data_IF_240480076206
#
_entry.id   IF_240480076206
#
_cell.length_a   1.000
_cell.length_b   1.000
_cell.length_c   1.000
_cell.angle_alpha   90.00
_cell.angle_beta   90.00
_cell.angle_gamma   90.00
#
_symmetry.space_group_name_H-M   'P 1'
#
loop_
_entity.id
_entity.type
_entity.pdbx_description
1 polymer ?
#
# COMPACT_ATOMS: atom_id res chain seq x y z
N UNK A 1 -47.18 13.57 5.65
CA UNK A 1 -46.81 13.62 5.76
C UNK A 1 -45.76 13.62 5.50
N UNK A 2 -45.97 13.67 5.59
CA UNK A 2 -44.81 13.55 5.45
C UNK A 2 -44.21 13.31 5.27
N UNK A 3 -44.47 13.30 5.11
CA UNK A 3 -43.36 13.39 4.63
C UNK A 3 -42.91 13.13 4.78
N UNK A 4 -42.35 13.43 4.75
CA UNK A 4 -41.53 12.84 4.12
C UNK A 4 -40.95 12.70 4.30
N UNK A 5 -41.03 12.65 4.16
CA UNK A 5 -40.42 12.35 3.95
C UNK A 5 -39.31 12.26 3.66
N UNK A 6 -39.93 12.32 3.52
CA UNK A 6 -38.86 12.32 3.44
C UNK A 6 -37.86 12.20 3.18
N UNK A 7 -38.31 11.69 2.88
CA UNK A 7 -37.54 11.69 2.94
C UNK A 7 -36.52 11.37 2.56
N UNK A 8 -36.44 11.37 2.40
CA UNK A 8 -35.60 11.57 2.51
C UNK A 8 -34.87 11.01 2.02
N UNK A 9 -34.96 11.48 1.92
CA UNK A 9 -34.37 10.60 1.91
C UNK A 9 -33.47 10.52 1.57
N UNK A 10 -33.26 9.78 1.54
CA UNK A 10 -32.52 10.04 1.54
C UNK A 10 -31.69 9.75 1.50
N UNK A 11 -32.06 9.55 1.05
CA UNK A 11 -31.29 9.77 1.06
C UNK A 11 -30.32 9.51 0.57
N UNK A 12 -30.03 9.46 0.27
CA UNK A 12 -29.58 9.12 0.52
C UNK A 12 -29.03 8.67 0.47
N UNK A 13 -29.39 8.52 0.25
CA UNK A 13 -29.19 8.37 -0.19
C UNK A 13 -27.45 8.34 -0.56
N UNK A 14 -28.23 8.48 -0.72
CA UNK A 14 -27.36 8.27 -1.02
C UNK A 14 -26.80 8.17 -1.03
N UNK A 15 -26.80 8.27 -1.02
CA UNK A 15 -25.93 7.97 -1.53
C UNK A 15 -25.27 7.75 -1.95
N UNK A 16 -25.58 8.16 -2.22
CA UNK A 16 -24.33 8.51 -2.54
C UNK A 16 -24.02 7.88 -3.14
N UNK A 17 -24.26 8.27 -3.30
CA UNK A 17 -23.34 8.01 -4.12
C UNK A 17 -22.82 7.80 -5.03
N UNK A 18 -22.99 7.72 -4.92
CA UNK A 18 -22.79 7.38 -5.97
C UNK A 18 -21.45 8.63 -6.08
N UNK A 19 -22.13 9.00 -5.67
CA UNK A 19 -20.96 9.00 -5.65
C UNK A 19 -19.51 8.90 -5.41
N UNK A 20 -19.98 8.22 -5.06
CA UNK A 20 -18.57 7.78 -5.48
C UNK A 20 -17.87 6.81 -5.39
N UNK A 21 -18.70 7.11 -5.61
CA UNK A 21 -17.56 6.07 -6.52
C UNK A 21 -16.99 6.96 -7.48
N UNK A 22 -16.35 7.87 -7.04
CA UNK A 22 -15.96 8.74 -7.93
C UNK A 22 -14.52 8.00 -7.72
N UNK A 23 -13.50 7.51 -8.72
CA UNK A 23 -12.25 6.87 -8.84
C UNK A 23 -11.10 7.93 -7.46
N UNK A 24 -10.36 7.80 -7.17
CA UNK A 24 -9.07 8.54 -6.58
C UNK A 24 -8.35 9.05 -7.72
N UNK A 25 -7.98 10.55 -7.67
CA UNK A 25 -7.20 11.61 -8.60
C UNK A 25 -5.66 10.01 -8.74
N UNK A 26 -5.18 10.17 -9.92
CA UNK A 26 -3.68 9.54 -9.75
C UNK A 26 -2.96 10.76 -9.95
N UNK A 27 -1.86 10.53 -8.96
CA UNK A 27 -0.60 11.28 -8.85
C UNK A 27 0.29 10.83 -10.21
N UNK A 28 1.30 11.46 -10.18
CA UNK A 28 2.68 10.89 -10.94
C UNK A 28 3.11 10.01 -10.89
N UNK A 29 3.16 9.01 -11.92
CA UNK A 29 3.38 7.48 -11.80
C UNK A 29 2.13 6.99 -11.85
N UNK A 30 1.16 7.20 -11.83
CA UNK A 30 0.00 6.52 -11.97
C UNK A 30 -0.79 6.25 -10.33
N UNK A 31 -0.05 7.07 -9.18
CA UNK A 31 -0.22 6.62 -7.46
C UNK A 31 -1.70 7.35 -7.72
N UNK A 32 -2.49 6.27 -7.16
CA UNK A 32 -3.72 7.06 -6.29
C UNK A 32 -3.35 8.27 -5.38
N UNK A 33 -4.04 9.19 -5.38
CA UNK A 33 -4.47 10.03 -4.24
C UNK A 33 -5.47 9.30 -2.93
N UNK A 34 -4.96 8.96 -2.19
CA UNK A 34 -6.01 8.23 -1.17
C UNK A 34 -5.65 9.13 0.09
N UNK A 35 -6.75 9.42 0.69
CA UNK A 35 -6.70 9.94 2.38
C UNK A 35 -6.18 8.60 3.26
N UNK A 36 -5.70 9.48 4.04
CA UNK A 36 -5.06 8.51 5.03
C UNK A 36 -6.11 7.66 5.90
N UNK A 37 -6.00 6.18 6.03
CA UNK A 37 -6.25 5.16 6.37
C UNK A 37 -5.51 4.23 7.39
N UNK A 38 -6.60 3.65 8.57
CA UNK A 38 -5.86 2.30 8.82
C UNK A 38 -6.51 1.02 8.67
N UNK A 39 -6.16 -0.09 8.94
CA UNK A 39 -6.88 -1.29 8.44
C UNK A 39 -6.21 -1.74 6.72
N UNK A 40 -6.96 -3.14 6.77
CA UNK A 40 -6.98 -3.05 5.05
C UNK A 40 -7.68 -2.55 3.80
N UNK A 41 -8.91 -2.05 4.04
CA UNK A 41 -9.76 -1.15 2.76
C UNK A 41 -8.94 -0.25 2.56
N UNK A 42 -8.34 0.95 3.49
CA UNK A 42 -7.96 1.70 2.79
C UNK A 42 -6.65 1.21 1.45
N UNK A 43 -5.76 0.25 1.73
CA UNK A 43 -4.90 -0.28 1.14
C UNK A 43 -5.72 -0.94 0.11
N UNK A 44 -6.69 -1.66 -0.18
CA UNK A 44 -7.86 -2.01 -1.13
C UNK A 44 -8.12 -0.99 -2.13
N UNK A 45 -8.15 -0.20 -1.87
CA UNK A 45 -8.92 1.15 -2.20
C UNK A 45 -7.64 1.96 -3.14
N UNK A 46 -6.36 1.81 -2.56
CA UNK A 46 -5.24 2.00 -3.42
C UNK A 46 -5.48 1.11 -5.01
N UNK A 47 -4.82 0.48 -4.04
CA UNK A 47 -4.95 -0.81 -5.16
C UNK A 47 -5.02 -0.73 -6.22
N UNK A 48 -6.82 -0.86 -6.03
CA UNK A 48 -7.54 -1.02 -6.87
C UNK A 48 -7.97 0.04 -8.29
N UNK A 49 -7.35 1.33 -7.84
CA UNK A 49 -7.40 2.23 -8.47
C UNK A 49 -5.97 2.65 -9.59
N UNK A 50 -5.07 1.89 -9.69
CA UNK A 50 -4.09 1.81 -10.05
C UNK A 50 -4.54 1.00 -11.46
N UNK A 51 -4.04 1.88 -12.73
CA UNK A 51 -4.42 1.32 -13.86
C UNK A 51 -2.95 0.36 -14.56
N UNK A 52 -3.70 -0.84 -15.08
CA UNK A 52 -2.36 -1.54 -15.52
C UNK A 52 -1.57 -2.22 -15.23
N UNK A 53 -0.20 -2.89 -15.25
CA UNK A 53 0.31 -4.01 -14.15
C UNK A 53 0.71 -3.87 -13.06
N UNK A 54 0.78 -2.02 -12.93
CA UNK A 54 1.39 -1.89 -11.62
C UNK A 54 0.21 -2.27 -10.64
N UNK A 55 -0.54 -2.40 -10.95
CA UNK A 55 -2.05 -2.97 -10.10
C UNK A 55 -1.84 -4.10 -9.50
N UNK A 56 -1.43 -4.70 -11.42
CA UNK A 56 -1.40 -6.63 -10.56
C UNK A 56 0.22 -6.82 -9.82
N UNK A 57 1.30 -5.56 -9.98
CA UNK A 57 2.14 -5.59 -9.24
C UNK A 57 1.69 -5.96 -7.41
N UNK A 58 0.94 -4.35 -7.10
CA UNK A 58 0.86 -4.16 -6.34
C UNK A 58 -0.19 -5.10 -5.23
N UNK A 59 -1.00 -5.51 -6.00
CA UNK A 59 -1.94 -6.39 -5.94
C UNK A 59 -1.23 -7.55 -5.00
N UNK A 60 0.09 -8.33 -6.04
CA UNK A 60 0.82 -9.29 -5.67
C UNK A 60 1.79 -8.84 -4.71
N UNK A 61 1.86 -7.84 -4.42
CA UNK A 61 3.15 -7.22 -3.15
C UNK A 61 2.17 -7.63 -1.56
N UNK A 62 0.87 -7.12 -1.94
CA UNK A 62 -0.20 -7.30 -0.77
C UNK A 62 -0.27 -8.64 -0.22
N UNK A 63 -0.19 -9.78 -1.43
CA UNK A 63 -0.73 -11.13 -1.32
C UNK A 63 0.44 -11.98 -0.62
N UNK A 64 1.63 -11.62 -1.16
CA UNK A 64 2.75 -11.79 -0.69
C UNK A 64 3.01 -11.99 0.98
N UNK A 65 3.03 -10.37 1.04
CA UNK A 65 2.95 -9.71 2.32
C UNK A 65 1.85 -10.61 3.70
N UNK A 66 0.64 -10.31 3.21
CA UNK A 66 -0.16 -10.86 3.98
C UNK A 66 -0.25 -12.51 4.36
N UNK A 67 0.39 -13.06 3.29
CA UNK A 67 0.87 -14.82 3.43
C UNK A 67 1.82 -14.85 4.46
N UNK A 68 2.82 -14.59 4.29
CA UNK A 68 4.17 -14.23 4.50
C UNK A 68 3.73 -13.64 6.30
N UNK A 69 3.06 -12.59 6.64
CA UNK A 69 3.07 -12.13 8.13
C UNK A 69 1.22 -11.79 7.97
N UNK A 70 1.03 -13.11 8.67
CA UNK A 70 -0.55 -13.23 8.53
C UNK A 70 -1.15 -12.01 9.45
N UNK A 71 -0.36 -11.31 10.67
CA UNK A 71 -0.76 -10.69 11.85
C UNK A 71 -0.35 -8.63 11.35
N UNK A 72 0.45 -9.08 9.90
CA UNK A 72 0.84 -7.56 9.27
C UNK A 72 -0.43 -6.68 9.73
N UNK A 73 -0.43 -5.31 10.44
CA UNK A 73 -1.32 -4.34 10.07
C UNK A 73 -0.72 -3.44 8.90
N UNK A 74 -1.99 -3.12 8.16
CA UNK A 74 -1.69 -2.14 7.13
C UNK A 74 -2.65 -0.78 7.44
N UNK A 75 -1.72 0.02 6.49
CA UNK A 75 -2.54 1.48 6.85
C UNK A 75 -2.12 2.32 5.06
N UNK A 76 -3.13 3.32 5.09
CA UNK A 76 -2.44 4.46 3.82
C UNK A 76 -2.17 5.64 4.51
N UNK A 77 -0.20 5.80 3.73
CA UNK A 77 0.24 7.15 4.65
C UNK A 77 0.92 7.85 3.52
N UNK A 78 0.40 9.08 3.37
CA UNK A 78 1.22 10.19 1.85
C UNK A 78 0.94 9.05 0.96
N UNK A 79 0.22 8.83 0.95
CA UNK A 79 -0.75 8.48 -1.02
C UNK A 79 0.07 6.43 -0.89
N UNK A 80 0.64 6.22 -0.03
CA UNK A 80 1.34 4.92 0.05
C UNK A 80 0.91 3.71 0.78
N UNK A 81 0.84 2.29 0.43
CA UNK A 81 0.38 1.65 1.75
C UNK A 81 1.76 1.55 2.18
N UNK A 82 0.94 1.28 3.73
CA UNK A 82 2.30 1.26 4.75
C UNK A 82 1.86 -0.88 5.52
N UNK A 83 2.87 -1.37 6.08
CA UNK A 83 2.77 -2.65 6.29
C UNK A 83 3.55 -2.36 7.25
N UNK A 84 3.10 -3.18 8.51
CA UNK A 84 3.80 -3.15 9.93
C UNK A 84 3.43 -4.14 10.42
N UNK A 85 3.37 -3.92 12.31
CA UNK A 85 2.40 -4.12 13.31
C UNK A 85 2.04 -3.08 14.09
N UNK A 86 0.98 -2.97 14.52
CA UNK A 86 0.00 -2.28 15.52
C UNK A 86 1.12 -1.91 16.97
N UNK A 87 0.90 -0.71 16.85
CA UNK A 87 1.75 -0.14 17.73
C UNK A 87 3.14 -0.06 17.62
N UNK A 88 3.69 -0.88 16.51
CA UNK A 88 5.50 -1.05 16.80
C UNK A 88 6.03 -0.89 15.28
N UNK A 89 5.70 0.27 14.47
CA UNK A 89 5.99 0.51 13.41
C UNK A 89 5.88 0.07 11.98
N UNK A 90 6.51 0.89 11.16
CA UNK A 90 6.54 -0.22 9.91
C UNK A 90 7.70 -0.63 9.39
N UNK A 91 7.07 -1.62 8.42
CA UNK A 91 8.65 -2.40 8.22
C UNK A 91 9.07 -2.56 6.96
N UNK A 92 8.09 -2.27 5.62
CA UNK A 92 7.75 -1.93 4.36
C UNK A 92 6.78 -0.97 3.72
N UNK A 93 7.10 -0.28 2.66
CA UNK A 93 6.01 0.71 1.84
C UNK A 93 5.87 0.21 0.54
N UNK A 94 4.82 0.60 0.17
CA UNK A 94 5.24 0.51 -1.64
C UNK A 94 4.73 2.31 -2.22
N UNK A 95 5.24 2.14 -3.74
CA UNK A 95 4.69 3.38 -3.98
C UNK A 95 4.48 3.05 -5.49
N UNK A 96 3.54 3.70 -6.34
CA UNK A 96 3.69 3.64 -7.94
C UNK A 96 4.67 4.79 -8.07
N UNK A 97 5.56 4.59 -9.47
CA UNK A 97 5.98 5.57 -10.19
C UNK A 97 5.92 4.72 -11.69
N UNK A 98 6.56 5.97 -12.85
CA UNK A 98 5.97 5.75 -14.27
C UNK A 98 6.52 4.47 -14.52
N UNK A 99 7.76 3.53 -14.35
CA UNK A 99 8.08 2.32 -15.07
C UNK A 99 8.08 1.22 -13.88
N UNK A 100 7.65 1.58 -12.76
CA UNK A 100 8.26 0.86 -11.71
C UNK A 100 7.40 0.85 -10.35
N UNK A 101 7.02 -0.13 -9.57
CA UNK A 101 6.75 0.12 -8.20
C UNK A 101 8.08 0.27 -7.17
N UNK A 102 7.74 0.71 -6.40
CA UNK A 102 8.76 1.05 -5.66
C UNK A 102 8.79 0.44 -4.55
N UNK A 103 9.28 -0.34 -3.91
CA UNK A 103 9.37 -1.32 -2.23
C UNK A 103 9.90 -0.57 -1.73
N UNK A 104 10.02 -0.07 -0.61
CA UNK A 104 11.04 0.53 0.70
C UNK A 104 10.72 -0.46 1.90
N UNK A 105 12.11 -0.72 2.15
CA UNK A 105 12.47 -1.58 3.29
C UNK A 105 12.86 -0.33 4.71
N UNK A 106 12.19 -0.51 5.08
CA UNK A 106 12.85 0.66 5.88
C UNK A 106 14.23 0.47 7.21
N UNK A 107 14.46 -1.19 6.83
CA UNK A 107 15.66 -1.31 7.58
C UNK A 107 16.36 -2.18 6.83
N UNK A 108 16.22 -1.51 5.11
CA UNK A 108 17.16 -2.42 4.31
C UNK A 108 18.11 -2.74 4.43
N UNK A 109 19.47 -2.19 4.56
CA UNK A 109 20.58 -2.65 5.12
C UNK A 109 21.19 -3.69 5.96
N UNK A 110 19.97 -3.77 7.34
CA UNK A 110 20.32 -5.28 7.72
C UNK A 110 19.57 -6.21 6.74
N UNK A 111 18.96 -6.21 5.72
CA UNK A 111 18.80 -8.18 4.98
C UNK A 111 19.83 -7.74 4.43
N UNK A 112 19.83 -9.76 4.55
CA UNK A 112 20.51 -10.67 3.18
C UNK A 112 19.80 -11.34 2.13
N UNK A 113 20.26 -10.61 1.02
CA UNK A 113 21.32 -9.91 0.70
C UNK A 113 20.21 -8.23 0.83
N UNK A 114 21.36 -7.52 0.46
CA UNK A 114 20.83 -6.08 0.78
C UNK A 114 19.76 -5.44 -0.22
N UNK A 115 19.01 -5.09 -0.09
CA UNK A 115 18.06 -4.90 -1.50
C UNK A 115 18.78 -3.70 -2.37
N UNK A 116 18.70 -3.48 -3.75
CA UNK A 116 20.16 -3.14 -4.20
C UNK A 116 19.53 -1.48 -5.06
N UNK A 117 18.34 -0.82 -4.39
CA UNK A 117 18.07 0.48 -4.33
C UNK A 117 18.60 1.59 -3.16
N UNK A 118 19.53 2.20 -3.36
CA UNK A 118 20.07 3.09 -2.67
C UNK A 118 18.65 4.39 -2.13
N UNK A 119 19.24 4.77 -1.04
CA UNK A 119 18.62 5.85 -0.38
C UNK A 119 19.53 6.65 0.47
N UNK A 120 19.16 7.94 0.05
CA UNK A 120 20.08 9.12 1.22
C UNK A 120 19.62 8.63 2.58
N UNK A 121 18.38 8.18 2.88
CA UNK A 121 18.10 7.59 4.22
C UNK A 121 19.10 6.16 4.73
N UNK A 122 20.28 6.16 5.61
CA UNK A 122 21.12 5.40 5.87
C UNK A 122 20.46 4.10 6.00
N UNK A 123 19.49 3.68 6.83
CA UNK A 123 19.05 1.83 6.83
C UNK A 123 17.92 1.39 5.14
N UNK A 124 17.51 2.98 4.83
CA UNK A 124 16.70 2.20 4.11
C UNK A 124 17.06 1.85 2.50
N UNK A 125 16.49 0.91 1.66
CA UNK A 125 16.63 0.23 0.79
C UNK A 125 15.59 0.02 -0.11
N UNK A 126 15.86 -0.05 -1.39
CA UNK A 126 14.54 0.28 -2.12
C UNK A 126 14.95 -1.44 -3.50
N UNK A 127 13.36 -1.51 -3.35
CA UNK A 127 13.37 -2.75 -4.57
C UNK A 127 12.42 -2.06 -5.77
N UNK A 128 12.68 -1.89 -7.06
CA UNK A 128 12.05 -1.15 -7.91
C UNK A 128 11.44 -2.64 -8.48
N UNK A 129 10.42 -2.78 -8.72
CA UNK A 129 9.40 -3.88 -9.52
C UNK A 129 9.23 -3.26 -10.52
N UNK A 130 9.86 -4.15 -11.76
CA UNK A 130 9.37 -3.59 -13.12
C UNK A 130 8.56 -4.93 -13.80
N UNK A 131 7.92 -4.40 -14.84
CA UNK A 131 6.87 -5.20 -15.37
C UNK A 131 7.93 -6.61 -15.76
N UNK A 132 7.02 -7.95 -15.70
CA UNK A 132 7.88 -8.66 -15.58
C UNK A 132 9.11 -9.17 -14.93
N UNK A 133 9.11 -8.45 -13.98
CA UNK A 133 10.85 -8.58 -13.29
C UNK A 133 10.83 -8.75 -11.26
N UNK A 134 10.43 -9.49 -11.10
CA UNK A 134 9.73 -9.74 -9.72
C UNK A 134 10.20 -11.23 -9.28
N UNK A 135 10.91 -11.29 -8.55
CA UNK A 135 11.60 -12.62 -7.65
C UNK A 135 10.80 -12.60 -6.40
N UNK A 136 9.85 -13.27 -6.19
CA UNK A 136 8.94 -13.67 -5.27
C UNK A 136 9.60 -13.99 -3.99
N UNK A 137 10.22 -15.00 -4.37
CA UNK A 137 10.94 -15.73 -3.27
C UNK A 137 12.42 -15.18 -2.72
N UNK A 138 12.96 -14.16 -3.51
CA UNK A 138 13.31 -12.73 -2.84
C UNK A 138 12.89 -12.31 -1.78
N UNK A 139 11.61 -11.87 -2.44
CA UNK A 139 10.71 -10.48 -1.59
C UNK A 139 10.19 -11.09 -0.44
N UNK A 140 9.79 -12.55 -0.28
CA UNK A 140 9.22 -13.13 0.71
C UNK A 140 9.99 -13.04 1.59
N UNK A 141 11.23 -13.73 1.24
CA UNK A 141 12.37 -14.00 2.15
C UNK A 141 12.62 -12.69 2.96
N UNK A 142 12.92 -11.52 2.36
CA UNK A 142 13.45 -10.20 2.41
C UNK A 142 12.08 -9.68 3.74
N UNK A 143 10.77 -10.45 3.21
CA UNK A 143 9.53 -9.62 4.38
C UNK A 143 9.67 -10.67 5.75
N UNK A 144 10.21 -11.67 5.87
CA UNK A 144 10.66 -12.40 6.84
C UNK A 144 11.59 -11.52 7.79
N UNK A 145 12.63 -11.25 7.20
CA UNK A 145 13.64 -10.70 7.84
C UNK A 145 13.47 -9.34 8.34
N UNK A 146 12.89 -8.69 7.39
CA UNK A 146 12.61 -7.10 7.72
C UNK A 146 11.14 -7.34 8.98
N UNK A 147 10.67 -8.39 8.75
CA UNK A 147 9.22 -8.15 10.04
C UNK A 147 9.50 -8.48 11.71
N UNK A 148 11.37 -9.20 11.17
CA UNK A 148 11.55 -9.54 12.78
C UNK A 148 12.08 -8.05 13.34
N UNK A 149 12.70 -7.01 12.50
CA UNK A 149 13.52 -6.32 12.96
C UNK A 149 12.38 -4.80 13.33
N UNK A 150 12.96 -3.94 14.06
CA UNK A 150 12.33 -2.91 14.92
C UNK A 150 11.94 -2.13 13.71
N UNK A 151 10.29 -2.06 13.95
CA UNK A 151 9.41 -1.00 12.98
C UNK A 151 9.88 0.62 12.91
N UNK A 152 9.79 1.16 11.62
CA UNK A 152 9.81 2.52 11.83
C UNK A 152 9.41 2.95 11.96
N UNK A 153 8.75 4.39 12.89
CA UNK A 153 7.94 4.79 13.39
C UNK A 153 8.37 6.66 12.92
N UNK A 154 6.79 6.20 12.38
CA UNK A 154 6.95 7.55 11.15
C UNK A 154 5.19 8.67 11.66
#
# INVERSE_FOLDING_TARGET
MKAKKKSKPRKATGKSPARKRAKPVLLSGDNPQIAKGYGDAPVQAYIAAIPGWKRDVARRLDVLISRAIPDVYKAVKWNSPFYGFEGKGWFVSCHCFTNYVKVTFFRGTSLRPVPPGESRHKEVRYLDVREGQFDEAQFVDWLKQASALPGERL
#
